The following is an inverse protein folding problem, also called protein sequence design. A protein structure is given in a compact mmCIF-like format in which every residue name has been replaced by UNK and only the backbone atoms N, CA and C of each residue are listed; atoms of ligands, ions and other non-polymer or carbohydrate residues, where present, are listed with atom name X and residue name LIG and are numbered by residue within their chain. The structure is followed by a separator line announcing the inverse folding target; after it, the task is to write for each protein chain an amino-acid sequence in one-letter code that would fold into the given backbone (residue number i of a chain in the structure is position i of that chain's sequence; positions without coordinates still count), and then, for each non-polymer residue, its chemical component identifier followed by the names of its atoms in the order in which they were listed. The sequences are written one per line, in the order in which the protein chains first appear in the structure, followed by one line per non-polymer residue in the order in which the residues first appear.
data_IF_751466257127
#
_entry.id   IF_751466257127
#
_cell.length_a   1.000
_cell.length_b   1.000
_cell.length_c   1.000
_cell.angle_alpha   90.00
_cell.angle_beta   90.00
_cell.angle_gamma   90.00
#
_symmetry.space_group_name_H-M   'P 1'
#
loop_
_entity.id
_entity.type
_entity.pdbx_description
1 polymer ?
#
# COMPACT_ATOMS: atom_id res chain seq x y z
N UNK A 1 1.06 7.25 -8.28
CA UNK A 1 0.21 6.39 -7.70
C UNK A 1 0.28 5.01 -8.08
N UNK A 2 0.79 4.19 -7.88
CA UNK A 2 1.40 2.66 -7.67
C UNK A 2 0.73 1.33 -6.92
N UNK A 3 0.68 0.24 -7.08
CA UNK A 3 0.15 -0.71 -6.33
C UNK A 3 1.50 -1.45 -5.32
N UNK A 4 1.59 -1.62 -4.22
CA UNK A 4 2.48 -1.94 -3.20
C UNK A 4 2.36 -3.35 -2.67
N UNK A 5 2.92 -3.94 -3.34
CA UNK A 5 3.05 -5.84 -2.30
C UNK A 5 3.57 -5.66 -1.52
N UNK A 6 2.77 -6.20 -0.08
CA UNK A 6 3.32 -5.93 0.95
C UNK A 6 3.94 -7.58 1.65
N UNK A 7 4.63 -7.93 1.66
CA UNK A 7 5.03 -9.63 2.00
C UNK A 7 5.20 -9.78 3.58
N UNK A 8 4.16 -9.80 4.16
CA UNK A 8 3.25 -9.72 5.92
C UNK A 8 2.70 -8.94 5.92
N UNK A 9 2.42 -9.03 7.54
CA UNK A 9 1.65 -7.88 7.98
C UNK A 9 2.16 -7.04 9.04
N UNK A 10 2.12 -5.92 8.50
CA UNK A 10 3.19 -4.47 9.59
C UNK A 10 1.81 -4.24 10.21
N UNK A 11 1.08 -4.38 9.90
CA UNK A 11 0.13 -3.25 10.78
C UNK A 11 -0.19 -2.17 10.00
N UNK A 12 -0.12 -2.26 8.97
CA UNK A 12 -0.97 -0.84 8.11
C UNK A 12 -1.97 -1.14 7.43
N UNK A 13 -2.77 0.50 7.73
CA UNK A 13 -4.43 0.55 7.41
C UNK A 13 -4.80 1.58 6.33
N UNK A 14 -5.77 1.37 5.82
CA UNK A 14 -5.80 2.38 4.72
C UNK A 14 -5.78 3.84 6.11
N UNK A 15 -4.85 5.25 5.17
CA UNK A 15 -4.29 6.64 5.48
C UNK A 15 -3.31 6.29 6.37
N UNK A 16 -2.41 5.32 6.14
CA UNK A 16 -1.06 5.04 6.67
C UNK A 16 -0.46 5.84 5.73
N UNK A 17 0.65 6.40 6.34
CA UNK A 17 2.00 6.66 5.83
C UNK A 17 3.24 6.12 6.23
N UNK A 18 3.85 5.85 5.02
CA UNK A 18 4.66 4.36 4.34
C UNK A 18 6.08 5.08 4.25
N UNK A 19 7.16 4.94 3.85
CA UNK A 19 8.24 4.88 3.48
C UNK A 19 8.67 3.78 2.84
N UNK A 20 8.85 4.21 1.63
CA UNK A 20 9.72 3.13 0.56
C UNK A 20 10.88 3.77 -0.43
N UNK A 21 11.91 2.94 -0.23
CA UNK A 21 13.24 3.70 -0.58
C UNK A 21 13.39 4.52 -0.62
N UNK A 22 12.82 5.33 0.61
CA UNK A 22 13.23 6.66 1.16
C UNK A 22 12.28 8.12 0.80
N UNK A 23 11.27 7.19 0.04
CA UNK A 23 9.68 8.33 -0.36
C UNK A 23 9.02 7.85 0.65
N UNK A 24 7.99 9.03 1.30
CA UNK A 24 7.09 8.99 1.80
C UNK A 24 5.92 8.98 1.16
N UNK A 25 4.72 7.57 1.25
CA UNK A 25 4.17 7.47 -0.01
C UNK A 25 2.36 7.12 1.44
N UNK A 26 1.49 7.37 0.78
CA UNK A 26 -0.06 7.62 1.69
C UNK A 26 -0.88 5.94 1.03
N UNK A 27 -1.22 5.19 1.84
CA UNK A 27 -1.27 4.42 1.91
C UNK A 27 -2.96 4.77 1.88
N UNK A 28 -3.88 4.80 0.46
CA UNK A 28 -5.41 4.91 -0.40
C UNK A 28 -6.02 3.37 0.02
N UNK A 29 -5.55 2.33 -0.29
CA UNK A 29 -6.23 1.04 0.06
C UNK A 29 -5.22 0.56 0.30
N UNK A 30 -5.98 -0.94 1.34
CA UNK A 30 -5.15 -1.96 1.73
C UNK A 30 -6.49 -2.65 1.75
N UNK A 31 -5.80 -4.08 1.28
CA UNK A 31 -6.46 -5.47 0.76
C UNK A 31 -5.30 -6.46 1.96
N UNK A 32 -6.08 -7.05 2.29
CA UNK A 32 -4.82 -8.65 2.85
C UNK A 32 -5.24 -9.69 2.52
N UNK A 33 -4.22 -10.12 1.81
CA UNK A 33 -4.61 -11.65 1.04
C UNK A 33 -3.39 -12.60 1.65
N UNK A 34 -3.78 -13.85 1.64
CA UNK A 34 -3.32 -15.02 1.76
C UNK A 34 -4.00 -15.88 2.76
N UNK A 35 -3.33 -16.97 3.03
CA UNK A 35 -3.54 -17.92 4.80
C UNK A 35 -4.26 -18.63 4.19
N UNK A 36 -5.73 -18.89 3.81
CA UNK A 36 -6.58 -19.53 3.53
C UNK A 36 -6.11 -20.74 2.41
N UNK A 37 -6.29 -19.85 0.75
CA UNK A 37 -6.27 -20.50 -0.32
C UNK A 37 -5.52 -19.54 -0.77
N UNK A 38 -4.28 -18.97 -0.46
CA UNK A 38 -3.66 -18.44 -1.28
C UNK A 38 -2.31 -18.18 -0.92
N UNK A 39 -1.44 -17.35 -1.00
CA UNK A 39 0.08 -17.90 -0.85
C UNK A 39 -0.28 -18.01 1.12
N UNK A 40 0.91 -18.98 1.42
CA UNK A 40 1.14 -19.62 2.80
C UNK A 40 1.93 -17.98 3.77
N UNK A 41 2.32 -17.06 2.87
CA UNK A 41 2.42 -15.86 3.83
C UNK A 41 1.35 -14.85 3.81
N UNK A 42 0.84 -13.81 4.26
CA UNK A 42 0.01 -13.10 4.40
C UNK A 42 0.81 -11.87 3.22
N UNK A 43 0.08 -11.24 2.42
CA UNK A 43 0.46 -10.39 1.96
C UNK A 43 -0.52 -8.84 2.19
N UNK A 44 -0.28 -7.80 2.34
CA UNK A 44 -0.78 -6.76 1.93
C UNK A 44 -0.51 -6.30 0.84
N UNK A 45 -2.09 -5.91 -0.29
CA UNK A 45 -1.97 -5.28 -0.92
C UNK A 45 -2.59 -3.86 -1.20
N UNK A 46 -1.53 -2.92 -1.71
CA UNK A 46 -1.88 -1.45 -1.07
C UNK A 46 -1.91 -0.70 -2.44
N UNK A 47 -2.98 0.29 -2.90
CA UNK A 47 -2.16 1.45 -3.59
C UNK A 47 -1.82 2.70 -3.15
N UNK A 48 -0.64 3.12 -3.09
CA UNK A 48 0.05 3.91 -2.58
C UNK A 48 0.18 5.43 -3.91
N UNK A 49 0.27 6.76 -3.32
CA UNK A 49 0.68 7.54 -3.73
C UNK A 49 1.40 8.58 -3.18
N UNK A 50 1.45 10.14 -3.30
CA UNK A 50 1.75 10.99 -2.64
C UNK A 50 0.18 11.47 -2.52
N UNK A 51 0.19 12.68 -1.51
CA UNK A 51 -0.53 13.52 -0.85
C UNK A 51 -1.83 13.84 -1.57
N UNK A 52 -1.19 14.46 -2.84
CA UNK A 52 -1.41 15.30 -3.91
C UNK A 52 -2.49 13.92 -5.02
N UNK A 53 -2.43 12.53 -4.77
CA UNK A 53 -2.62 12.32 -5.76
C UNK A 53 -3.91 11.22 -5.22
N UNK A 54 -4.65 11.52 -3.99
CA UNK A 54 -5.39 11.02 -2.82
C UNK A 54 -6.37 11.39 -3.29
N UNK A 55 -6.53 12.80 -4.17
CA UNK A 55 -8.45 13.00 -5.02
C UNK A 55 -8.41 12.11 -6.17
N UNK A 56 -7.37 11.89 -6.72
CA UNK A 56 -7.38 11.34 -7.91
C UNK A 56 -8.03 9.79 -7.67
N UNK A 57 -7.14 9.34 -6.63
CA UNK A 57 -7.79 8.01 -5.88
C UNK A 57 -8.98 7.75 -5.88
N UNK A 58 -10.12 8.77 -4.78
CA UNK A 58 -11.18 9.05 -4.73
C UNK A 58 -11.75 9.33 -5.62
N UNK A 59 -11.34 10.03 -6.42
CA UNK A 59 -12.66 10.44 -8.21
C UNK A 59 -12.67 9.26 -8.72
N UNK A 60 -11.40 8.18 -8.42
CA UNK A 60 -11.00 6.99 -9.62
C UNK A 60 -10.59 7.43 -10.59
N UNK A 61 -9.92 8.76 -11.11
CA UNK A 61 -9.10 9.13 -12.02
C UNK A 61 -7.83 8.49 -12.24
N UNK A 62 -7.70 7.29 -12.35
CA UNK A 62 -6.98 6.12 -12.72
C UNK A 62 -7.46 4.90 -13.17
N UNK A 63 -6.48 4.27 -14.08
CA UNK A 63 -7.06 2.76 -14.40
C UNK A 63 -6.13 1.51 -13.57
N UNK A 64 -6.76 0.98 -13.07
CA UNK A 64 -5.59 -0.09 -12.18
C UNK A 64 -4.61 -0.63 -12.63
N UNK A 65 -5.14 -1.05 -14.02
CA UNK A 65 -4.11 -2.02 -15.06
C UNK A 65 -2.81 -0.92 -15.04
N UNK A 66 -2.97 0.20 -15.32
CA UNK A 66 -1.69 0.86 -15.71
C UNK A 66 -0.91 1.02 -14.31
N UNK A 67 -1.16 0.89 -13.13
CA UNK A 67 -0.30 1.31 -12.03
C UNK A 67 0.72 0.74 -11.74
N UNK A 68 1.91 0.95 -11.88
CA UNK A 68 3.28 0.19 -11.26
C UNK A 68 2.78 -0.81 -10.55
N UNK A 69 3.79 -1.86 -10.31
CA UNK A 69 3.25 -3.09 -8.93
C UNK A 69 4.78 -3.47 -8.41
N UNK A 70 5.27 -2.64 -7.55
CA UNK A 70 6.16 -3.09 -6.48
C UNK A 70 6.17 -4.10 -5.09
N UNK A 71 7.09 -5.05 -5.09
CA UNK A 71 6.81 -5.96 -4.12
C UNK A 71 7.80 -5.51 -3.18
N UNK A 72 7.50 -5.77 -1.78
CA UNK A 72 8.45 -4.87 -0.88
C UNK A 72 7.99 -5.95 0.61
N UNK A 73 9.52 -6.64 1.18
CA UNK A 73 9.27 -6.99 2.55
C UNK A 73 8.62 -6.10 3.76
N UNK A 74 8.18 -7.04 4.53
CA UNK A 74 7.72 -6.23 5.59
C UNK A 74 8.43 -5.24 6.35
N UNK A 75 9.86 -6.11 6.16
CA UNK A 75 10.77 -5.27 7.43
C UNK A 75 11.74 -4.21 6.48
N UNK A 76 11.47 -4.30 4.97
CA UNK A 76 11.62 -3.25 4.17
C UNK A 76 10.92 -1.71 4.27
N UNK A 77 10.31 -2.16 5.20
CA UNK A 77 8.90 -1.01 4.91
C UNK A 77 9.04 0.30 6.20
N UNK A 78 8.60 1.13 6.13
CA UNK A 78 9.16 2.03 7.31
C UNK A 78 7.83 2.58 7.55
N UNK A 79 6.87 2.46 8.57
CA UNK A 79 5.57 3.28 9.12
C UNK A 79 5.52 4.90 9.37
N UNK A 80 5.34 5.20 8.97
CA UNK A 80 5.66 6.94 9.54
C UNK A 80 4.58 7.32 10.93
N UNK A 81 3.24 6.66 9.83
CA UNK A 81 2.02 7.07 10.60
C UNK A 81 1.23 5.41 10.28
N UNK A 82 0.35 4.73 11.46
CA UNK A 82 -0.40 3.67 11.24
C UNK A 82 -1.57 3.73 10.52
N UNK A 83 -1.66 5.41 10.48
CA UNK A 83 -3.57 5.60 10.11
C UNK A 83 -3.49 6.88 10.22
N UNK A 84 -4.01 7.52 9.05
CA UNK A 84 -4.13 8.72 9.31
C UNK A 84 -5.02 9.36 10.39
N UNK A 85 -5.23 9.91 11.22
CA UNK A 85 -6.44 10.28 12.15
C UNK A 85 -7.59 11.15 11.60
#
# INVERSE_FOLDING_TARGET
MKRLIVMGDPGIRKGAVVEVDGEEQVCFSVTRNGDWHGPDEVQLWCVVGTEDEREDFVQRNYIPHFLDVESVDADDLEIVESHAA
#
